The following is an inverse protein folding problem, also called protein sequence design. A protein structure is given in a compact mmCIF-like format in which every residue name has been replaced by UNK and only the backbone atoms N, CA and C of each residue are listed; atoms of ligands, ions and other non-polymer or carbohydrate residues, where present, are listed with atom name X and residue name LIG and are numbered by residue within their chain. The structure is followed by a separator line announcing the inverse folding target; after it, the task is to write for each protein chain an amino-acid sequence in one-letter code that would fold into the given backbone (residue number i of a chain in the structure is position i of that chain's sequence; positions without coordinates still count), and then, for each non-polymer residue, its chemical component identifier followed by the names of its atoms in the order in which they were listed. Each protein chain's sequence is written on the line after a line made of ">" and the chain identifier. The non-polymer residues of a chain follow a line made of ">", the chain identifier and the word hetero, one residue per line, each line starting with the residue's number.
data_IF_036566868096
#
_entry.id   IF_036566868096
#
_cell.length_a   1.000
_cell.length_b   1.000
_cell.length_c   1.000
_cell.angle_alpha   90.00
_cell.angle_beta   90.00
_cell.angle_gamma   90.00
#
_symmetry.space_group_name_H-M   'P 1'
#
loop_
_entity.id
_entity.type
_entity.pdbx_description
1 polymer ?
#
# COMPACT_ATOMS: atom_id res chain seq x y z
N UNK A 1 14.02 26.43 -13.88
CA UNK A 1 13.70 26.06 -12.61
C UNK A 1 12.28 25.57 -12.57
N UNK A 2 11.71 26.86 -12.60
CA UNK A 2 10.06 27.01 -12.14
C UNK A 2 9.39 25.71 -12.54
N UNK A 3 9.65 25.50 -14.07
CA UNK A 3 9.05 24.59 -15.31
C UNK A 3 9.34 22.80 -14.21
N UNK A 4 10.92 23.00 -14.24
CA UNK A 4 11.14 21.55 -13.41
C UNK A 4 10.16 21.74 -11.79
N UNK A 5 10.31 22.49 -11.04
CA UNK A 5 9.69 22.27 -9.82
C UNK A 5 8.53 21.79 -10.02
N UNK A 6 7.37 22.47 -10.78
CA UNK A 6 6.61 22.24 -11.02
C UNK A 6 5.99 21.12 -11.14
N UNK A 7 6.72 20.34 -12.12
CA UNK A 7 6.93 18.86 -12.72
C UNK A 7 6.83 17.79 -11.66
N UNK A 8 8.39 18.57 -11.26
CA UNK A 8 7.72 17.07 -9.64
C UNK A 8 7.26 17.42 -8.82
N UNK A 9 6.58 18.39 -8.41
CA UNK A 9 5.81 18.57 -7.75
C UNK A 9 4.61 18.14 -7.79
N UNK A 10 4.22 18.23 -9.13
CA UNK A 10 2.40 17.19 -9.65
C UNK A 10 2.78 15.91 -9.55
N UNK A 11 4.28 15.14 -10.02
CA UNK A 11 4.49 13.96 -9.99
C UNK A 11 4.44 13.23 -8.79
N UNK A 12 5.35 13.95 -7.59
CA UNK A 12 5.05 13.61 -6.63
C UNK A 12 3.28 13.98 -5.74
N UNK A 13 2.50 14.92 -6.15
CA UNK A 13 1.57 14.63 -5.75
C UNK A 13 0.28 13.55 -6.33
N UNK A 14 0.50 13.47 -7.67
CA UNK A 14 0.30 12.16 -8.60
C UNK A 14 0.45 10.58 -7.49
N UNK A 15 1.83 10.48 -7.06
CA UNK A 15 2.32 8.98 -6.45
C UNK A 15 1.79 9.14 -4.83
N UNK A 16 0.96 10.58 -4.60
CA UNK A 16 1.21 10.17 -3.33
C UNK A 16 -0.84 9.67 -3.55
N UNK A 17 -1.69 10.38 -4.42
CA UNK A 17 -3.11 9.68 -4.82
C UNK A 17 -2.81 7.97 -4.59
N UNK A 18 -2.03 7.93 -5.67
CA UNK A 18 -2.04 6.70 -6.19
C UNK A 18 -1.82 5.54 -4.73
N UNK A 19 -0.67 6.01 -3.85
CA UNK A 19 -0.43 5.12 -2.78
C UNK A 19 -1.56 5.67 -1.47
N UNK A 20 -2.22 6.59 -1.81
CA UNK A 20 -3.35 6.76 -0.28
C UNK A 20 -4.83 5.33 -0.98
N UNK A 21 -4.70 5.76 -2.62
CA UNK A 21 -5.50 4.62 -3.21
C UNK A 21 -5.28 3.15 -2.74
N UNK A 22 -4.03 2.75 -2.95
CA UNK A 22 -3.45 1.74 -2.51
C UNK A 22 -3.73 0.92 -1.10
N UNK A 23 -3.40 2.19 -0.16
CA UNK A 23 -3.59 2.26 1.12
C UNK A 23 -5.00 1.88 1.31
N UNK A 24 -5.88 1.94 0.74
CA UNK A 24 -7.31 1.96 1.29
C UNK A 24 -7.53 0.58 0.55
N UNK A 25 -7.22 -0.02 -0.52
CA UNK A 25 -7.38 -1.33 -1.04
C UNK A 25 -6.39 -1.93 0.26
N UNK A 26 -4.92 -1.54 0.82
CA UNK A 26 -5.02 -3.11 1.71
C UNK A 26 -5.66 -2.84 2.89
N UNK A 27 -6.11 -2.07 3.41
CA UNK A 27 -7.34 -1.69 4.62
C UNK A 27 -7.92 -2.92 4.11
N UNK A 28 -8.86 -2.66 3.40
CA UNK A 28 -9.74 -3.62 2.58
C UNK A 28 -9.76 -5.02 2.87
N UNK A 29 -8.27 -5.35 2.34
CA UNK A 29 -7.74 -6.42 2.20
C UNK A 29 -7.46 -7.44 3.18
N UNK A 30 -6.87 -6.22 4.71
CA UNK A 30 -6.69 -6.64 5.86
C UNK A 30 -7.83 -7.05 6.76
N UNK A 31 -9.10 -6.26 6.38
CA UNK A 31 -10.16 -6.59 7.09
C UNK A 31 -10.69 -7.71 6.34
N UNK A 32 -10.77 -7.84 5.55
CA UNK A 32 -11.22 -9.17 4.49
C UNK A 32 -10.33 -10.39 4.52
N UNK A 33 -9.68 -10.29 5.14
CA UNK A 33 -8.47 -11.06 5.84
C UNK A 33 -9.25 -11.76 6.94
N UNK A 34 -9.67 -10.66 8.20
CA UNK A 34 -10.16 -11.22 9.21
C UNK A 34 -11.19 -11.95 8.88
N UNK A 35 -12.40 -11.57 8.24
CA UNK A 35 -14.07 -11.69 7.83
C UNK A 35 -14.04 -13.20 7.36
N UNK A 36 -12.60 -13.33 6.66
CA UNK A 36 -12.67 -14.77 5.93
C UNK A 36 -13.99 -14.84 5.00
N UNK A 37 -13.74 -13.82 4.03
CA UNK A 37 -15.19 -13.81 2.76
C UNK A 37 -15.06 -14.92 1.95
N UNK A 38 -15.92 -15.12 0.82
CA UNK A 38 -16.10 -16.29 -0.42
C UNK A 38 -14.90 -15.72 -1.04
N UNK A 39 -13.81 -17.30 -0.72
CA UNK A 39 -12.66 -16.85 -2.14
C UNK A 39 -13.38 -16.84 -3.63
N UNK A 40 -14.53 -16.94 -4.05
CA UNK A 40 -15.02 -17.17 -5.61
C UNK A 40 -15.82 -15.70 -5.54
N UNK A 41 -15.91 -15.07 -4.31
CA UNK A 41 -16.29 -13.42 -5.21
C UNK A 41 -15.48 -12.98 -5.65
N UNK A 42 -15.81 -12.20 -6.90
CA UNK A 42 -15.04 -11.93 -7.76
C UNK A 42 -14.32 -10.60 -7.25
N UNK A 43 -14.90 -9.76 -6.66
CA UNK A 43 -14.27 -8.98 -5.71
C UNK A 43 -13.01 -8.77 -4.89
N UNK A 44 -13.23 -10.11 -4.20
CA UNK A 44 -12.19 -10.47 -3.59
C UNK A 44 -11.04 -11.03 -3.75
N UNK A 45 -11.44 -11.52 -5.30
CA UNK A 45 -10.49 -12.27 -5.91
C UNK A 45 -9.90 -11.39 -6.85
N UNK A 46 -10.41 -9.90 -7.25
CA UNK A 46 -9.53 -8.91 -7.62
C UNK A 46 -9.04 -8.26 -6.57
N UNK A 47 -8.79 -8.40 -5.30
CA UNK A 47 -8.07 -7.31 -4.45
C UNK A 47 -7.17 -8.37 -3.98
N UNK A 48 -7.43 -9.43 -4.21
CA UNK A 48 -5.93 -10.73 -3.94
C UNK A 48 -5.49 -10.22 -5.27
N UNK A 49 -5.61 -10.18 -6.26
CA UNK A 49 -4.73 -10.23 -7.61
C UNK A 49 -3.78 -8.89 -7.28
N UNK A 50 -4.10 -7.87 -7.01
CA UNK A 50 -3.50 -6.60 -7.05
C UNK A 50 -2.79 -6.37 -5.67
N UNK A 51 -2.89 -7.19 -4.43
CA UNK A 51 -2.40 -7.25 -3.60
C UNK A 51 -1.03 -8.27 -3.25
N UNK A 52 -1.44 -9.26 -3.22
CA UNK A 52 -0.57 -10.23 -3.40
C UNK A 52 0.80 -10.46 -3.64
N UNK A 53 0.85 -9.96 -4.95
CA UNK A 53 2.27 -9.56 -5.06
C UNK A 53 2.95 -8.70 -4.48
N UNK A 54 2.75 -7.70 -4.12
CA UNK A 54 3.08 -6.74 -2.52
C UNK A 54 3.33 -7.97 -1.40
N UNK A 55 1.91 -8.49 -1.28
CA UNK A 55 2.37 -8.73 0.28
C UNK A 55 3.23 -10.48 0.86
N UNK A 56 2.95 -10.90 -0.52
CA UNK A 56 4.30 -12.07 -0.75
C UNK A 56 5.55 -11.37 -0.72
N UNK A 57 5.87 -10.94 -1.08
CA UNK A 57 7.39 -9.56 -1.08
C UNK A 57 7.37 -9.47 0.21
N UNK A 58 6.66 -8.81 1.28
CA UNK A 58 6.85 -8.57 2.53
C UNK A 58 6.72 -9.52 3.37
N UNK A 59 5.93 -10.85 3.16
CA UNK A 59 6.39 -12.08 3.84
C UNK A 59 7.45 -12.64 3.85
N UNK A 60 7.97 -12.97 2.79
CA UNK A 60 9.50 -13.17 2.45
C UNK A 60 10.65 -12.80 3.05
N UNK A 61 10.58 -11.42 3.53
CA UNK A 61 11.17 -10.55 4.36
C UNK A 61 11.12 -10.98 5.59
N UNK A 62 9.67 -11.18 5.75
CA UNK A 62 9.67 -11.14 7.68
C UNK A 62 9.58 -12.77 8.21
N UNK A 63 10.10 -12.97 9.18
CA UNK A 63 9.71 -14.39 9.37
C UNK A 63 8.70 -14.66 10.52
N UNK A 64 7.50 -14.75 9.99
CA UNK A 64 6.32 -14.68 10.62
C UNK A 64 5.34 -16.15 11.06
N UNK A 65 6.62 -17.04 10.46
CA UNK A 65 5.84 -18.28 11.00
C UNK A 65 5.16 -18.30 12.86
N UNK A 66 4.36 -19.63 12.73
CA UNK A 66 3.56 -19.59 14.02
C UNK A 66 2.64 -18.52 14.83
N UNK A 67 2.74 -17.44 14.18
CA UNK A 67 1.56 -16.48 14.67
C UNK A 67 0.12 -16.81 14.08
N UNK A 68 0.16 -17.61 13.45
CA UNK A 68 -1.38 -17.62 12.53
C UNK A 68 -2.15 -16.38 12.14
N UNK A 69 -1.48 -15.17 12.24
CA UNK A 69 -2.20 -14.19 11.85
C UNK A 69 -1.14 -13.72 10.71
N UNK A 70 -1.61 -13.01 10.08
CA UNK A 70 -1.12 -11.87 8.50
C UNK A 70 -0.80 -10.99 9.07
N UNK A 71 0.00 -10.41 9.42
CA UNK A 71 0.38 -9.11 9.49
C UNK A 71 0.95 -8.16 7.98
N UNK A 72 1.55 -8.81 7.60
CA UNK A 72 1.88 -8.18 6.43
C UNK A 72 1.11 -6.62 5.68
N UNK A 73 -0.56 -7.30 5.41
CA UNK A 73 -1.27 -5.68 5.39
C UNK A 73 -0.65 -4.55 6.00
N UNK A 74 -0.37 -4.92 7.15
CA UNK A 74 -0.43 -3.98 8.33
C UNK A 74 0.83 -2.87 7.94
N UNK A 75 2.36 -3.91 7.62
CA UNK A 75 3.52 -3.55 7.67
C UNK A 75 3.42 -2.50 5.80
N UNK A 76 2.80 -2.84 4.82
CA UNK A 76 2.71 -2.34 3.78
C UNK A 76 2.00 -1.25 4.12
N UNK A 77 0.97 -0.99 4.77
CA UNK A 77 -0.01 -0.01 5.24
C UNK A 77 1.16 0.91 5.97
N UNK A 78 1.90 0.60 6.87
CA UNK A 78 3.17 1.35 7.01
C UNK A 78 4.04 2.16 6.28
N UNK A 79 4.64 1.37 5.82
CA UNK A 79 5.01 1.58 3.98
C UNK A 79 4.82 2.88 3.49
N UNK A 80 3.37 2.69 2.89
CA UNK A 80 2.53 3.47 1.91
C UNK A 80 2.79 5.22 3.26
N UNK A 81 2.32 4.63 4.81
CA UNK A 81 2.34 6.44 5.31
C UNK A 81 3.29 6.79 4.78
N UNK A 82 4.91 5.83 5.10
CA UNK A 82 6.06 6.77 5.44
C UNK A 82 6.28 7.18 4.19
N UNK A 83 5.94 6.44 3.16
CA UNK A 83 6.62 7.17 1.76
C UNK A 83 5.58 8.48 1.49
N UNK A 84 4.48 8.70 1.45
CA UNK A 84 3.50 9.84 1.70
C UNK A 84 4.18 10.79 2.76
N UNK A 85 4.79 10.23 3.54
CA UNK A 85 5.26 11.64 4.40
C UNK A 85 6.83 12.14 4.27
N UNK A 86 7.58 11.14 3.52
CA UNK A 86 8.68 11.37 2.47
C UNK A 86 8.06 12.42 1.33
N UNK A 87 7.21 12.02 0.58
CA UNK A 87 6.66 12.47 -0.54
C UNK A 87 6.48 14.26 -0.23
N UNK A 88 5.81 14.54 1.08
CA UNK A 88 4.80 15.55 1.72
C UNK A 88 5.97 16.00 1.95
N UNK A 89 7.46 16.17 2.44
CA UNK A 89 8.50 16.99 3.52
C UNK A 89 8.98 17.13 1.74
N UNK A 90 9.30 15.94 1.22
CA UNK A 90 10.11 16.43 -0.15
C UNK A 90 9.64 17.70 -0.85
N UNK A 91 8.24 17.49 -1.15
CA UNK A 91 7.63 18.57 -1.87
C UNK A 91 7.78 20.08 -1.01
N UNK A 92 7.66 20.03 -0.06
CA UNK A 92 7.55 21.08 1.09
C UNK A 92 9.33 21.71 0.80
N UNK A 93 10.39 21.09 0.06
CA UNK A 93 11.59 21.69 0.41
C UNK A 93 12.26 22.47 -1.10
N UNK A 94 11.16 21.85 -2.18
CA UNK A 94 11.21 22.33 -3.58
C UNK A 94 10.18 23.34 -3.74
#
# INVERSE_FOLDING_TARGET
>A
MFILGNFLSATAQILKIILELYMWIMIIRALLSWVNPDPYNPIVQFLNSITEPVLYRVRQLMPMSGTGIDFSPMIVILLIIFLQSFLVNSIGML
#
